data_IF_646852111380
#
_entry.id   IF_646852111380
#
_cell.length_a   1.000
_cell.length_b   1.000
_cell.length_c   1.000
_cell.angle_alpha   90.00
_cell.angle_beta   90.00
_cell.angle_gamma   90.00
#
_symmetry.space_group_name_H-M   'P 1'
#
loop_
_entity.id
_entity.type
_entity.pdbx_description
1 polymer ?
#
# COMPACT_ATOMS: atom_id res chain seq x y z
N UNK A 1 -35.46 -0.18 -5.48
CA UNK A 1 -34.38 -0.33 -6.09
C UNK A 1 -33.42 -0.67 -5.05
N UNK A 2 -32.45 -1.94 -5.67
CA UNK A 2 -32.06 -2.73 -3.83
C UNK A 2 -30.28 -1.71 -4.79
N UNK A 3 -29.95 -1.02 -3.23
CA UNK A 3 -28.51 -0.92 -3.02
C UNK A 3 -27.50 -1.50 -3.59
N UNK A 4 -27.12 -1.25 -4.81
CA UNK A 4 -26.12 -1.95 -5.87
C UNK A 4 -24.59 -1.67 -4.60
N UNK A 5 -24.42 -3.54 -4.22
CA UNK A 5 -22.88 -3.14 -3.30
C UNK A 5 -22.21 -2.88 -4.37
N UNK A 6 -21.42 -1.42 -4.23
CA UNK A 6 -20.32 -1.13 -4.54
C UNK A 6 -19.23 -2.00 -4.82
N UNK A 7 -18.42 -2.53 -5.49
CA UNK A 7 -17.40 -3.37 -5.24
C UNK A 7 -16.04 -2.75 -4.48
N UNK A 8 -15.47 -3.79 -4.20
CA UNK A 8 -14.01 -3.24 -3.66
C UNK A 8 -13.31 -2.66 -4.44
N UNK A 9 -13.54 -2.83 -5.81
CA UNK A 9 -12.23 -1.88 -6.63
C UNK A 9 -13.19 -0.46 -7.04
N UNK A 10 -14.31 -0.23 -7.25
CA UNK A 10 -14.88 1.09 -6.93
C UNK A 10 -14.80 1.60 -5.41
N UNK A 11 -14.75 1.31 -4.49
CA UNK A 11 -14.33 1.76 -2.77
C UNK A 11 -12.94 1.79 -2.63
N UNK A 12 -12.18 1.44 -3.44
CA UNK A 12 -10.77 1.53 -3.33
C UNK A 12 -10.47 3.43 -4.39
N UNK A 13 -10.97 3.13 -5.49
CA UNK A 13 -11.14 4.28 -6.28
C UNK A 13 -11.63 5.34 -5.42
N UNK A 14 -12.57 5.40 -4.50
CA UNK A 14 -13.65 6.32 -4.32
C UNK A 14 -12.51 6.70 -2.90
N UNK A 15 -12.15 5.89 -2.35
CA UNK A 15 -11.07 6.28 -1.14
C UNK A 15 -9.95 7.37 -1.69
N UNK A 16 -9.15 6.82 -2.97
CA UNK A 16 -8.32 7.29 -3.93
C UNK A 16 -8.67 8.50 -3.96
N UNK A 17 -9.99 9.07 -4.67
CA UNK A 17 -10.12 10.21 -5.10
C UNK A 17 -10.07 11.25 -3.79
N UNK A 18 -10.94 10.68 -2.82
CA UNK A 18 -10.60 11.71 -1.70
C UNK A 18 -9.70 12.02 -0.94
N UNK A 19 -8.55 11.65 -1.08
CA UNK A 19 -7.17 11.54 -0.68
C UNK A 19 -6.58 12.35 -1.97
N UNK A 20 -6.79 12.80 -2.79
CA UNK A 20 -6.34 13.73 -3.82
C UNK A 20 -6.28 15.69 -3.37
N UNK A 21 -6.76 16.06 -2.46
CA UNK A 21 -6.54 17.31 -1.71
C UNK A 21 -5.35 16.96 -0.65
N UNK A 22 -5.00 15.78 -0.03
CA UNK A 22 -3.94 15.54 0.75
C UNK A 22 -2.90 15.17 -0.03
N UNK A 23 -2.72 14.70 -1.20
CA UNK A 23 -1.73 14.32 -1.99
C UNK A 23 -1.53 15.81 -2.78
N UNK A 24 -2.22 16.39 -3.13
CA UNK A 24 -1.50 17.97 -3.42
C UNK A 24 -0.97 18.69 -2.43
N UNK A 25 -1.03 18.35 -0.88
CA UNK A 25 -0.74 19.43 -0.10
C UNK A 25 0.97 18.85 0.38
N UNK A 26 1.07 17.91 -0.39
CA UNK A 26 2.78 16.94 -0.59
C UNK A 26 3.23 17.83 -1.49
N UNK A 27 4.52 18.10 -0.46
CA UNK A 27 5.83 17.98 -1.58
C UNK A 27 6.00 17.45 -2.92
N UNK A 28 6.58 17.55 -4.16
CA UNK A 28 6.65 16.90 -4.79
C UNK A 28 7.47 15.44 -4.95
N UNK A 29 8.35 14.95 -3.64
CA UNK A 29 9.00 14.05 -4.01
C UNK A 29 7.87 13.15 -3.02
N UNK A 30 7.13 13.62 -1.81
CA UNK A 30 6.26 12.63 -1.29
C UNK A 30 5.11 12.19 -1.90
N UNK A 31 4.64 13.66 -3.05
CA UNK A 31 3.54 12.63 -3.89
C UNK A 31 3.96 11.68 -4.51
N UNK A 32 5.08 11.31 -5.15
CA UNK A 32 5.61 9.97 -5.80
C UNK A 32 5.64 8.92 -4.83
N UNK A 33 6.18 9.08 -3.59
CA UNK A 33 6.07 7.91 -2.32
C UNK A 33 4.71 7.36 -2.48
N UNK A 34 3.69 8.31 -2.13
CA UNK A 34 2.03 8.25 -1.89
C UNK A 34 1.67 7.56 -3.05
N UNK A 35 1.69 7.89 -4.40
CA UNK A 35 1.23 7.03 -5.69
C UNK A 35 1.64 5.77 -5.27
N UNK A 36 3.19 5.64 -5.15
CA UNK A 36 3.13 4.45 -5.09
C UNK A 36 2.83 3.34 -4.28
N UNK A 37 2.80 4.06 -2.62
CA UNK A 37 1.97 3.43 -1.90
C UNK A 37 0.51 3.28 -2.32
N UNK A 38 -0.56 3.71 -3.17
CA UNK A 38 -1.55 3.63 -3.53
C UNK A 38 -1.56 2.37 -4.25
N UNK A 39 -0.95 2.24 -5.30
CA UNK A 39 -0.29 1.02 -6.37
C UNK A 39 -0.21 0.16 -5.41
N UNK A 40 0.51 -0.26 -4.38
CA UNK A 40 0.99 -1.27 -3.77
C UNK A 40 -0.40 -1.70 -2.66
N UNK A 41 -1.42 -0.58 -2.41
CA UNK A 41 -2.11 -1.26 -1.91
C UNK A 41 -3.29 -1.62 -2.72
N UNK A 42 -3.37 -1.56 -4.13
CA UNK A 42 -4.04 -1.63 -4.55
C UNK A 42 -4.12 -3.98 -5.39
N UNK A 43 -2.78 -3.78 -4.81
CA UNK A 43 -2.35 -5.62 -4.96
C UNK A 43 -2.75 -6.29 -4.05
N UNK A 44 -3.63 -5.62 -2.89
CA UNK A 44 -4.28 -6.67 -2.06
C UNK A 44 -5.58 -6.75 -2.04
N UNK A 45 -6.18 -6.04 -3.35
CA UNK A 45 -7.72 -6.30 -3.47
C UNK A 45 -8.45 -7.21 -3.12
N UNK A 46 -7.82 -8.59 -3.56
CA UNK A 46 -8.39 -9.96 -3.17
C UNK A 46 -8.80 -9.76 -1.73
N UNK A 47 -7.23 -9.79 -0.91
CA UNK A 47 -7.32 -9.84 0.52
C UNK A 47 -8.53 -8.99 1.49
N UNK A 48 -8.59 -7.67 0.80
CA UNK A 48 -9.58 -6.82 1.42
C UNK A 48 -11.36 -6.96 1.04
N UNK A 49 -11.10 -7.68 -0.10
CA UNK A 49 -12.87 -8.38 -0.08
C UNK A 49 -13.22 -9.63 1.03
N UNK A 50 -12.04 -9.90 1.21
CA UNK A 50 -12.18 -10.95 2.24
C UNK A 50 -12.65 -10.34 3.90
N UNK A 51 -12.19 -8.96 3.83
CA UNK A 51 -12.44 -8.73 4.99
C UNK A 51 -13.52 -7.75 4.98
N UNK A 52 -14.47 -8.42 5.24
CA UNK A 52 -15.72 -8.13 4.60
C UNK A 52 -16.50 -6.86 6.12
N UNK A 53 -16.10 -6.78 7.21
CA UNK A 53 -16.52 -5.66 8.20
C UNK A 53 -15.19 -4.66 8.56
N UNK A 54 -13.71 -4.72 7.79
CA UNK A 54 -12.98 -3.84 7.78
C UNK A 54 -13.67 -2.58 6.43
N UNK A 55 -13.12 -1.49 7.46
CA UNK A 55 -13.46 -0.40 6.34
C UNK A 55 -12.39 -0.13 5.04
N UNK A 56 -12.57 -0.02 3.58
CA UNK A 56 -11.54 -0.02 3.25
C UNK A 56 -10.14 1.24 2.60
N UNK A 57 -10.34 1.96 3.12
CA UNK A 57 -8.98 3.00 3.91
C UNK A 57 -8.68 1.75 5.05
N UNK A 58 -8.87 0.93 5.99
CA UNK A 58 -8.24 0.15 6.69
C UNK A 58 -7.44 -0.58 5.97
N UNK A 59 -8.06 -1.64 5.23
CA UNK A 59 -7.33 -2.40 4.36
C UNK A 59 -6.52 -2.15 3.37
N UNK A 60 -6.84 -0.79 2.66
CA UNK A 60 -5.50 -0.50 1.96
C UNK A 60 -4.07 0.20 3.16
N UNK A 61 -4.69 0.68 4.12
CA UNK A 61 -3.43 1.01 5.11
C UNK A 61 -2.92 -0.35 5.01
N UNK A 62 -3.44 -1.39 5.78
CA UNK A 62 -2.86 -2.79 5.75
C UNK A 62 -2.00 -3.16 4.84
N UNK A 63 -2.67 -3.38 3.76
CA UNK A 63 -1.98 -3.63 2.84
C UNK A 63 -0.70 -2.78 2.24
N UNK A 64 -0.38 -1.50 2.59
CA UNK A 64 0.80 -0.20 2.51
C UNK A 64 1.76 -1.12 3.15
N UNK A 65 1.22 -1.42 4.42
CA UNK A 65 2.04 -1.67 5.64
C UNK A 65 2.84 -3.16 5.61
N UNK A 66 2.14 -3.73 4.62
CA UNK A 66 2.37 -5.72 4.51
C UNK A 66 3.53 -5.03 3.16
N UNK A 67 3.70 -4.57 2.25
CA UNK A 67 4.52 -4.17 1.53
C UNK A 67 5.67 -3.24 1.94
N UNK A 68 5.64 -2.71 2.48
CA UNK A 68 7.00 -1.65 3.10
C UNK A 68 7.68 -2.78 4.28
N UNK A 69 6.92 -4.20 5.30
CA UNK A 69 7.31 -4.80 5.85
C UNK A 69 8.28 -5.36 4.82
N UNK A 70 7.63 -5.83 4.10
CA UNK A 70 8.68 -7.08 2.53
C UNK A 70 9.46 -6.53 2.19
N UNK A 71 9.66 -4.87 1.81
CA UNK A 71 10.79 -4.45 1.20
C UNK A 71 11.83 -4.19 2.22
N UNK A 72 11.77 -3.71 3.40
CA UNK A 72 12.47 -3.71 4.79
C UNK A 72 12.90 -5.75 5.36
N UNK A 73 12.30 -6.34 5.08
CA UNK A 73 12.89 -7.72 5.14
C UNK A 73 13.65 -7.84 3.90
N UNK A 74 13.14 -7.49 2.97
CA UNK A 74 14.04 -7.97 2.16
C UNK A 74 15.84 -6.84 1.63
N UNK A 75 15.73 -5.31 2.25
CA UNK A 75 16.71 -4.67 2.30
C UNK A 75 17.83 -5.56 3.68
N UNK A 76 17.15 -5.63 4.81
CA UNK A 76 18.04 -6.14 5.73
C UNK A 76 18.70 -7.34 5.15
N UNK A 77 17.80 -8.42 4.59
CA UNK A 77 18.96 -9.83 4.01
C UNK A 77 19.72 -9.17 3.19
N UNK A 78 19.69 -8.29 2.28
CA UNK A 78 20.91 -7.76 0.99
C UNK A 78 21.93 -7.04 1.98
N UNK A 79 21.43 -6.49 2.83
CA UNK A 79 22.29 -5.82 3.77
C UNK A 79 23.45 -6.91 4.43
N UNK A 80 22.74 -8.07 5.42
CA UNK A 80 23.18 -9.53 5.61
C UNK A 80 24.51 -9.83 4.98
N UNK A 81 23.67 -10.12 4.00
CA UNK A 81 25.08 -10.64 2.75
C UNK A 81 25.79 -10.24 2.09
N UNK A 82 25.86 -8.59 2.46
CA UNK A 82 26.91 -7.39 1.62
C UNK A 82 27.73 -7.76 2.61
N UNK A 83 27.40 -7.77 4.06
CA UNK A 83 28.50 -7.07 5.12
C UNK A 83 29.16 -8.84 5.26
N UNK A 84 28.40 -10.46 5.23
CA UNK A 84 28.77 -11.09 4.81
C UNK A 84 30.20 -11.23 3.95
N UNK A 85 29.46 -10.85 3.02
CA UNK A 85 30.92 -10.64 1.15
C UNK A 85 32.29 -10.22 1.73
N UNK A 86 31.68 -8.76 2.52
CA UNK A 86 32.94 -8.24 2.93
C UNK A 86 33.56 -8.46 3.91
N UNK A 87 32.79 -9.41 5.40
CA UNK A 87 33.68 -10.03 6.21
C UNK A 87 35.02 -11.41 5.72
N UNK A 88 34.88 -11.79 4.55
CA UNK A 88 35.39 -12.83 3.81
C UNK A 88 36.18 -12.65 2.88
N UNK A 89 36.26 -11.18 2.60
CA UNK A 89 37.55 -10.54 1.99
C UNK A 89 38.65 -10.14 2.87
#
# INVERSE_FOLDING_TARGET
>A
MGRTQTSITQQVQIEEEAFLPFRRALRRSDQMVFDELFVAAKNHRAAAAMASRALPMESMLLSMLIEEHKALKHLQVQIEELQGRLKNS
#
